data_IF_714567224644
#
_entry.id   IF_714567224644
#
_cell.length_a   1.000
_cell.length_b   1.000
_cell.length_c   1.000
_cell.angle_alpha   90.00
_cell.angle_beta   90.00
_cell.angle_gamma   90.00
#
_symmetry.space_group_name_H-M   'P 1'
#
loop_
_entity.id
_entity.type
_entity.pdbx_description
1 polymer ?
#
# COMPACT_ATOMS: atom_id res chain seq x y z
N UNK A 1 1.52 25.13 -9.56
CA UNK A 1 0.95 24.03 -10.87
C UNK A 1 1.84 23.74 -12.14
N UNK A 2 2.75 23.31 -12.35
CA UNK A 2 3.09 23.52 -13.86
C UNK A 2 3.15 22.37 -14.73
N UNK A 3 2.81 22.94 -15.64
CA UNK A 3 2.00 21.79 -17.08
C UNK A 3 3.38 20.99 -17.22
N UNK A 4 3.41 19.98 -17.22
CA UNK A 4 3.98 18.73 -17.65
C UNK A 4 4.20 19.00 -19.15
N UNK A 5 5.44 18.25 -20.15
CA UNK A 5 5.82 17.70 -21.40
C UNK A 5 4.34 16.97 -21.73
N UNK A 6 4.49 16.75 -23.10
CA UNK A 6 3.23 15.65 -23.56
C UNK A 6 3.37 14.47 -22.98
N UNK A 7 4.67 13.76 -22.87
CA UNK A 7 5.18 12.57 -22.40
C UNK A 7 5.22 12.69 -21.07
N UNK A 8 5.50 13.31 -20.23
CA UNK A 8 5.31 13.79 -18.67
C UNK A 8 3.67 13.40 -18.60
N UNK A 9 2.85 13.95 -19.50
CA UNK A 9 1.58 14.06 -19.24
C UNK A 9 1.19 12.77 -19.19
N UNK A 10 1.50 12.07 -20.44
CA UNK A 10 1.16 10.56 -20.68
C UNK A 10 1.40 9.54 -19.44
N UNK A 11 2.86 9.92 -19.08
CA UNK A 11 3.25 9.32 -17.77
C UNK A 11 2.26 9.96 -16.59
N UNK A 12 1.80 10.41 -16.29
CA UNK A 12 1.60 11.10 -15.09
C UNK A 12 -0.36 9.78 -15.00
N UNK A 13 -0.93 10.37 -16.54
CA UNK A 13 -1.97 10.06 -16.30
C UNK A 13 -1.70 8.34 -16.40
N UNK A 14 -0.81 7.49 -16.76
CA UNK A 14 -0.73 6.61 -17.35
C UNK A 14 -0.46 5.59 -15.41
N UNK A 15 0.25 6.25 -15.05
CA UNK A 15 1.04 6.10 -13.69
C UNK A 15 -0.43 6.11 -12.56
N UNK A 16 -0.68 7.39 -12.65
CA UNK A 16 -2.25 7.10 -11.84
C UNK A 16 -3.62 6.22 -12.15
N UNK A 17 -3.81 5.37 -13.45
CA UNK A 17 -4.69 4.75 -14.08
C UNK A 17 -3.79 3.20 -13.55
N UNK A 18 -2.62 3.20 -13.87
CA UNK A 18 -2.21 2.21 -13.08
C UNK A 18 -2.56 1.67 -11.20
N UNK A 19 -1.95 2.98 -10.51
CA UNK A 19 -2.42 2.79 -9.60
C UNK A 19 -3.96 2.54 -9.42
N UNK A 20 -4.78 3.21 -9.99
CA UNK A 20 -6.38 3.12 -9.46
C UNK A 20 -6.31 1.25 -9.85
N UNK A 21 -5.96 0.85 -11.17
CA UNK A 21 -5.81 -1.00 -11.43
C UNK A 21 -5.14 -2.35 -9.91
N UNK A 22 -4.35 -1.61 -9.46
CA UNK A 22 -3.95 -1.61 -8.50
C UNK A 22 -4.99 -1.75 -7.43
N UNK A 23 -5.52 -0.81 -6.62
CA UNK A 23 -6.46 -0.82 -6.14
C UNK A 23 -7.69 -1.93 -6.20
N UNK A 24 -7.77 -1.49 -7.53
CA UNK A 24 -9.33 -2.72 -7.57
C UNK A 24 -8.78 -4.01 -7.76
N UNK A 25 -7.56 -4.05 -8.07
CA UNK A 25 -7.02 -5.94 -7.58
C UNK A 25 -7.02 -6.21 -6.67
N UNK A 26 -6.61 -5.44 -5.41
CA UNK A 26 -6.82 -5.02 -3.83
C UNK A 26 -7.94 -5.18 -3.45
N UNK A 27 -9.20 -4.48 -3.90
CA UNK A 27 -10.42 -4.63 -3.37
C UNK A 27 -11.15 -6.33 -4.08
N UNK A 28 -10.68 -6.89 -5.18
CA UNK A 28 -10.79 -8.30 -5.49
C UNK A 28 -10.53 -9.02 -4.82
N UNK A 29 -9.00 -8.85 -4.37
CA UNK A 29 -8.33 -9.95 -3.09
C UNK A 29 -9.31 -10.07 -1.84
N UNK A 30 -9.64 -8.86 -1.59
CA UNK A 30 -9.89 -8.79 -0.19
C UNK A 30 -11.61 -9.25 -0.65
N UNK A 31 -12.30 -9.16 -1.58
CA UNK A 31 -13.88 -10.20 -1.57
C UNK A 31 -13.74 -11.42 -1.72
N UNK A 32 -12.70 -11.72 -2.39
CA UNK A 32 -12.09 -13.17 -2.29
C UNK A 32 -11.67 -13.73 -0.99
N UNK A 33 -11.05 -13.35 -0.05
CA UNK A 33 -10.47 -13.86 0.95
C UNK A 33 -10.52 -12.66 2.22
N UNK A 34 -10.38 -13.16 3.06
CA UNK A 34 -9.92 -12.41 4.34
C UNK A 34 -8.72 -11.21 4.43
N UNK A 35 -9.24 -9.94 4.80
CA UNK A 35 -7.88 -9.09 4.75
C UNK A 35 -6.81 -9.21 5.44
N UNK A 36 -6.65 -10.59 6.67
CA UNK A 36 -5.86 -10.95 6.65
C UNK A 36 -4.66 -11.84 6.10
N UNK A 37 -5.39 -12.58 5.41
CA UNK A 37 -4.71 -12.96 4.28
C UNK A 37 -3.77 -12.20 3.07
N UNK A 38 -4.51 -11.40 2.65
CA UNK A 38 -4.79 -10.63 1.56
C UNK A 38 -3.68 -9.09 1.48
N UNK A 39 -3.57 -8.78 2.44
CA UNK A 39 -2.67 -7.81 3.28
C UNK A 39 -1.45 -8.25 3.40
N UNK A 40 -0.53 -9.41 4.04
CA UNK A 40 0.90 -9.83 3.98
C UNK A 40 1.15 -9.96 2.38
N UNK A 41 0.49 -10.97 1.85
CA UNK A 41 0.95 -10.82 0.18
C UNK A 41 1.10 -9.46 -0.43
N UNK A 42 0.02 -8.52 -0.80
CA UNK A 42 0.44 -7.32 -0.62
C UNK A 42 1.69 -6.55 -0.19
N UNK A 43 1.45 -6.78 1.15
CA UNK A 43 3.05 -6.28 1.63
C UNK A 43 4.59 -7.19 1.93
N UNK A 44 4.04 -8.23 1.00
CA UNK A 44 5.18 -8.80 1.27
C UNK A 44 5.63 -8.36 -0.47
N UNK A 45 4.73 -8.51 -1.80
CA UNK A 45 4.84 -8.55 -2.55
C UNK A 45 5.31 -6.80 -3.19
N UNK A 46 4.95 -5.88 -2.22
CA UNK A 46 4.86 -4.19 -2.73
C UNK A 46 6.26 -4.14 -2.59
N UNK A 47 7.23 -3.81 -1.58
CA UNK A 47 8.20 -3.49 -1.40
C UNK A 47 9.80 -4.29 -2.30
N UNK A 48 9.39 -5.71 -2.64
CA UNK A 48 10.30 -6.52 -3.76
C UNK A 48 10.14 -6.02 -4.69
N UNK A 49 8.98 -5.82 -5.27
CA UNK A 49 8.53 -5.58 -6.83
C UNK A 49 9.15 -3.97 -6.93
N UNK A 50 8.77 -3.20 -5.77
CA UNK A 50 9.24 -1.78 -6.08
C UNK A 50 10.63 -2.08 -6.29
N UNK A 51 11.81 -2.62 -5.38
CA UNK A 51 12.98 -2.84 -5.69
C UNK A 51 13.30 -3.07 -7.10
N UNK A 52 12.46 -4.35 -6.97
CA UNK A 52 13.05 -4.66 -8.61
C UNK A 52 13.24 -3.84 -9.69
N UNK A 53 11.47 -3.29 -9.97
CA UNK A 53 11.21 -2.49 -10.93
C UNK A 53 11.57 -1.08 -10.84
N UNK A 54 12.56 -0.91 -10.16
CA UNK A 54 13.16 0.69 -9.57
C UNK A 54 14.77 0.52 -10.45
N UNK A 55 15.20 -0.40 -10.67
CA UNK A 55 16.29 -1.28 -11.28
C UNK A 55 16.35 -0.56 -12.53
N UNK A 56 15.64 -1.28 -13.46
CA UNK A 56 15.82 -0.49 -14.98
C UNK A 56 15.47 1.52 -14.86
N UNK A 57 14.83 1.67 -14.75
CA UNK A 57 14.31 3.32 -13.85
C UNK A 57 15.35 4.10 -13.39
N UNK A 58 16.23 3.65 -12.91
CA UNK A 58 17.68 3.71 -12.49
C UNK A 58 17.25 5.21 -12.15
N UNK A 59 16.12 5.17 -10.96
CA UNK A 59 15.54 6.25 -10.17
C UNK A 59 17.02 5.75 -8.52
N UNK A 60 16.88 4.88 -8.58
CA UNK A 60 17.62 4.67 -7.44
C UNK A 60 19.33 3.90 -7.33
N UNK A 61 20.03 4.19 -6.33
CA UNK A 61 21.08 3.53 -6.25
C UNK A 61 21.44 3.35 -4.59
N UNK A 62 21.76 1.86 -4.61
CA UNK A 62 21.84 1.23 -2.88
C UNK A 62 23.63 0.83 -2.75
N UNK A 63 23.97 1.16 -1.99
CA UNK A 63 25.36 0.76 -1.16
C UNK A 63 25.08 -0.63 -0.84
N UNK A 64 25.42 -1.88 -0.83
CA UNK A 64 25.39 -3.02 -0.40
C UNK A 64 25.10 -2.98 1.25
N UNK A 65 25.19 -2.12 2.37
CA UNK A 65 24.56 -1.96 3.04
C UNK A 65 22.99 -1.59 3.34
N UNK A 66 22.94 -0.88 2.44
CA UNK A 66 21.37 -0.43 2.39
C UNK A 66 20.31 -1.52 1.92
N UNK A 67 21.12 -2.27 0.59
CA UNK A 67 20.51 -3.56 0.32
C UNK A 67 20.60 -4.30 1.57
N UNK A 68 21.40 -4.77 2.37
CA UNK A 68 21.37 -5.77 3.41
C UNK A 68 19.91 -5.21 4.52
N UNK A 69 19.63 -3.71 4.58
CA UNK A 69 18.69 -2.94 5.64
C UNK A 69 17.75 -3.28 4.64
N UNK A 70 17.42 -2.79 3.37
CA UNK A 70 16.12 -3.15 2.76
C UNK A 70 16.05 -5.29 2.95
N UNK A 71 16.62 -5.63 2.61
CA UNK A 71 16.46 -7.14 2.64
C UNK A 71 15.97 -7.07 3.91
N UNK A 72 16.05 -6.74 4.97
CA UNK A 72 16.30 -7.16 6.44
C UNK A 72 14.53 -6.15 6.87
N UNK A 73 14.38 -5.04 5.98
CA UNK A 73 13.37 -4.57 6.53
C UNK A 73 11.87 -5.41 5.27
N UNK A 74 12.13 -6.03 4.16
CA UNK A 74 11.38 -7.06 3.62
C UNK A 74 10.85 -8.28 4.57
N UNK A 75 12.11 -8.59 4.73
CA UNK A 75 11.59 -9.75 5.52
C UNK A 75 11.19 -9.88 6.90
N UNK A 76 11.71 -9.20 7.33
CA UNK A 76 11.09 -8.88 9.25
C UNK A 76 9.36 -8.57 8.99
N UNK A 77 9.44 -7.58 8.03
CA UNK A 77 7.70 -7.24 7.47
C UNK A 77 7.04 -8.79 7.12
N UNK A 78 7.46 -9.30 6.60
CA UNK A 78 7.08 -11.03 6.48
C UNK A 78 6.72 -11.38 7.16
N UNK A 79 7.95 -11.76 8.12
CA UNK A 79 7.98 -12.66 9.97
C UNK A 79 6.95 -12.25 10.35
N UNK A 80 6.87 -10.82 9.93
CA UNK A 80 5.66 -10.08 11.33
C UNK A 80 4.24 -10.22 10.95
N UNK A 81 4.41 -10.17 9.79
CA UNK A 81 3.21 -10.74 8.71
C UNK A 81 2.20 -12.07 8.93
N UNK A 82 3.36 -13.20 8.62
CA UNK A 82 2.52 -14.41 8.74
C UNK A 82 2.82 -15.44 10.16
N UNK A 83 1.99 -15.93 10.70
CA UNK A 83 1.79 -16.97 11.36
C UNK A 83 3.00 -17.97 11.34
N UNK A 84 3.75 -18.08 11.71
CA UNK A 84 4.37 -19.59 11.67
C UNK A 84 4.20 -20.69 12.93
N UNK A 85 3.66 -22.04 11.96
CA UNK A 85 4.12 -22.55 10.95
C UNK A 85 3.04 -22.25 10.32
N UNK A 86 3.63 -21.79 8.92
CA UNK A 86 2.79 -21.17 8.23
C UNK A 86 1.42 -22.32 7.73
N UNK A 87 0.86 -22.40 8.30
CA UNK A 87 -0.90 -23.32 7.93
C UNK A 87 -1.13 -22.97 6.24
N UNK A 88 -0.41 -23.72 5.07
CA UNK A 88 -0.46 -23.93 4.29
C UNK A 88 -1.50 -25.37 4.30
N UNK A 89 -2.95 -24.84 4.36
CA UNK A 89 -3.79 -25.90 4.27
C UNK A 89 -4.03 -26.52 2.78
N UNK A 90 -4.32 -27.17 2.60
CA UNK A 90 -4.17 -28.45 1.14
C UNK A 90 -4.08 -27.51 -0.11
N UNK A 91 -4.55 -26.06 0.12
CA UNK A 91 -4.48 -25.19 -1.22
C UNK A 91 -3.34 -24.45 -0.93
N UNK A 92 -2.05 -24.06 -1.65
CA UNK A 92 -1.06 -23.44 -1.28
C UNK A 92 -1.32 -21.30 -1.74
N UNK A 93 -2.58 -21.70 -2.34
CA UNK A 93 -3.02 -20.35 -2.82
C UNK A 93 -4.36 -20.61 -2.41
N UNK A 94 -5.02 -19.28 -1.80
CA UNK A 94 -6.28 -18.58 -1.33
C UNK A 94 -7.17 -17.97 -2.49
N UNK A 95 -7.91 -17.82 -2.57
CA UNK A 95 -9.11 -17.91 -4.05
C UNK A 95 -8.46 -16.29 -4.38
N UNK A 96 -8.13 -15.13 -3.63
CA UNK A 96 -7.68 -13.99 -3.74
C UNK A 96 -6.40 -13.48 -4.29
N UNK A 97 -5.39 -14.99 -4.12
CA UNK A 97 -4.33 -15.08 -3.97
C UNK A 97 -3.40 -13.83 -5.25
N UNK A 98 -4.01 -14.59 -6.64
CA UNK A 98 -3.75 -13.98 -7.91
C UNK A 98 -3.97 -12.61 -7.87
N UNK A 99 -4.75 -12.05 -7.50
CA UNK A 99 -5.17 -10.82 -7.09
C UNK A 99 -4.07 -10.05 -6.57
N UNK A 100 -4.63 -10.48 -5.23
CA UNK A 100 -3.03 -9.67 -4.18
C UNK A 100 -1.72 -9.72 -4.57
N UNK A 101 -0.98 -10.59 -5.41
CA UNK A 101 0.09 -10.91 -5.89
C UNK A 101 0.24 -9.62 -7.13
N UNK A 102 -0.85 -9.71 -8.30
CA UNK A 102 -0.56 -8.89 -8.93
C UNK A 102 -1.08 -6.91 -8.45
N UNK A 103 -1.82 -7.21 -7.90
CA UNK A 103 -2.20 -5.71 -7.02
C UNK A 103 -0.67 -5.42 -6.57
N UNK A 104 0.10 -5.91 -5.78
CA UNK A 104 1.36 -5.49 -4.95
C UNK A 104 2.30 -5.23 -6.61
N UNK A 105 2.54 -5.53 -7.32
CA UNK A 105 3.08 -5.13 -8.57
C UNK A 105 2.81 -4.32 -9.28
N UNK A 106 1.12 -3.92 -9.55
CA UNK A 106 0.65 -2.68 -10.27
C UNK A 106 0.91 -1.20 -9.07
N UNK A 107 0.96 -1.53 -8.10
CA UNK A 107 0.68 -0.76 -7.17
C UNK A 107 2.98 -0.37 -7.07
N UNK A 108 2.88 -1.16 -6.97
CA UNK A 108 5.18 -1.36 -6.76
C UNK A 108 5.39 -0.44 -8.41
N UNK A 109 4.98 -0.61 -9.58
CA UNK A 109 4.98 0.01 -10.27
C UNK A 109 4.43 1.51 -10.64
N UNK A 110 3.33 1.40 -10.24
CA UNK A 110 2.60 2.78 -10.14
C UNK A 110 3.61 3.84 -9.26
N UNK A 111 4.36 3.47 -8.32
CA UNK A 111 5.37 4.14 -6.89
C UNK A 111 6.51 4.22 -7.52
N UNK A 112 7.35 3.39 -8.47
CA UNK A 112 8.57 3.69 -9.02
C UNK A 112 7.74 4.94 -10.37
N UNK A 113 6.94 4.62 -10.92
CA UNK A 113 6.86 5.79 -11.85
C UNK A 113 6.47 7.14 -10.91
N UNK A 114 5.88 7.09 -10.30
CA UNK A 114 5.73 8.67 -9.19
C UNK A 114 6.82 8.80 -9.11
N UNK A 115 8.38 8.10 -8.49
CA UNK A 115 9.64 8.37 -8.10
C UNK A 115 9.98 9.19 -9.50
N UNK A 116 9.94 8.15 -10.06
CA UNK A 116 10.51 8.67 -11.67
C UNK A 116 9.87 10.15 -12.43
N UNK A 117 8.97 10.43 -12.24
CA UNK A 117 8.15 11.67 -12.65
C UNK A 117 8.51 12.76 -11.85
N UNK A 118 8.13 12.59 -10.20
CA UNK A 118 9.17 13.27 -9.08
C UNK A 118 10.68 13.81 -9.44
N UNK A 119 11.19 12.75 -9.62
CA UNK A 119 13.14 13.13 -9.94
C UNK A 119 13.31 13.67 -11.45
N UNK A 120 13.06 13.01 -12.59
CA UNK A 120 12.98 13.16 -13.86
C UNK A 120 12.30 14.29 -14.63
N UNK A 121 10.61 14.19 -14.52
CA UNK A 121 10.14 15.29 -15.23
C UNK A 121 9.74 16.27 -14.30
N UNK A 122 10.13 16.35 -13.33
CA UNK A 122 9.90 17.27 -11.87
C UNK A 122 10.58 18.20 -11.47
N UNK A 123 12.33 17.03 -11.36
CA UNK A 123 12.90 17.11 -10.34
C UNK A 123 13.76 18.99 -10.55
N UNK A 124 13.15 19.64 -11.62
CA UNK A 124 13.54 20.92 -11.41
C UNK A 124 13.14 22.13 -10.58
N UNK A 125 12.07 21.39 -10.27
CA UNK A 125 11.00 22.10 -9.23
C UNK A 125 11.32 22.45 -7.77
N UNK A 126 11.16 22.99 -6.92
CA UNK A 126 10.90 23.32 -5.64
C UNK A 126 10.35 21.80 -5.17
N UNK A 127 11.11 21.12 -3.73
CA UNK A 127 10.13 20.06 -3.10
C UNK A 127 8.92 20.36 -2.99
N UNK A 128 8.27 20.97 -2.62
CA UNK A 128 7.23 21.43 -3.00
C UNK A 128 6.46 21.46 -4.35
N UNK A 129 6.62 21.99 -4.94
CA UNK A 129 5.92 22.07 -5.93
C UNK A 129 6.55 21.45 -6.96
N UNK A 130 7.29 20.84 -6.75
CA UNK A 130 7.22 18.80 -7.26
C UNK A 130 6.58 17.55 -6.87
N UNK A 131 6.41 18.10 -5.58
CA UNK A 131 5.25 17.18 -4.80
C UNK A 131 3.90 17.29 -5.12
N UNK A 132 3.21 18.47 -5.11
CA UNK A 132 2.39 19.07 -5.67
C UNK A 132 1.81 19.16 -6.99
N UNK A 133 3.19 19.06 -7.85
CA UNK A 133 2.63 18.90 -9.81
C UNK A 133 2.54 17.65 -9.70
N UNK A 134 3.22 16.21 -9.60
CA UNK A 134 3.39 15.10 -10.36
C UNK A 134 2.03 14.45 -9.27
N UNK A 135 1.37 15.01 -7.86
CA UNK A 135 0.57 14.40 -7.24
C UNK A 135 -0.47 14.57 -7.76
N UNK A 136 -1.04 15.92 -8.41
CA UNK A 136 -1.97 16.44 -8.76
C UNK A 136 -2.38 15.55 -10.14
N UNK A 137 -1.64 15.35 -11.09
CA UNK A 137 -1.14 15.01 -12.12
C UNK A 137 -1.59 13.37 -12.04
N UNK A 138 -1.28 12.56 -11.14
CA UNK A 138 -1.50 11.34 -10.84
C UNK A 138 -2.66 11.60 -10.99
N UNK A 139 -3.09 12.12 -9.74
CA UNK A 139 -5.01 11.76 -9.13
C UNK A 139 -5.75 12.47 -10.59
N UNK A 140 -5.50 12.79 -11.49
CA UNK A 140 -6.55 13.03 -12.41
C UNK A 140 -6.02 12.16 -13.22
N UNK A 141 -5.26 11.65 -13.32
CA UNK A 141 -4.90 9.80 -14.39
C UNK A 141 -5.71 8.69 -13.01
N UNK A 142 -6.13 8.92 -12.01
CA UNK A 142 -6.82 7.95 -11.39
C UNK A 142 -8.24 8.28 -11.88
N UNK A 143 -8.63 9.79 -11.99
CA UNK A 143 -9.72 9.30 -12.02
C UNK A 143 -9.88 9.33 -13.55
N UNK A 144 -9.46 9.59 -14.27
CA UNK A 144 -9.82 8.82 -15.77
C UNK A 144 -9.82 8.18 -15.82
N UNK A 145 -8.91 7.04 -15.15
CA UNK A 145 -8.79 5.69 -14.79
C UNK A 145 -9.90 5.01 -14.48
N UNK A 146 -10.48 5.96 -13.71
CA UNK A 146 -12.16 5.24 -12.66
C UNK A 146 -13.19 5.56 -13.76
N UNK A 147 -12.81 6.55 -14.96
CA UNK A 147 -13.84 6.97 -16.09
C UNK A 147 -13.98 5.85 -16.93
N UNK A 148 -12.78 5.12 -17.03
CA UNK A 148 -12.67 4.36 -18.26
C UNK A 148 -13.49 2.42 -17.45
N UNK A 149 -13.25 2.50 -16.06
CA UNK A 149 -14.34 1.69 -15.62
C UNK A 149 -15.48 1.41 -16.33
N UNK A 150 -16.14 2.77 -16.30
CA UNK A 150 -17.82 2.90 -16.66
C UNK A 150 -17.41 1.95 -18.61
N UNK A 151 -16.77 2.44 -18.96
CA UNK A 151 -16.96 1.90 -20.48
C UNK A 151 -17.71 0.66 -20.17
N UNK A 152 -17.51 -0.83 -19.85
CA UNK A 152 -17.52 -1.82 -19.01
C UNK A 152 -18.94 -1.83 -18.48
N UNK A 153 -19.92 -2.14 -19.45
CA UNK A 153 -21.32 -1.98 -19.45
C UNK A 153 -21.65 -2.85 -17.92
N UNK A 154 -21.27 -3.69 -17.44
CA UNK A 154 -21.86 -4.86 -15.90
C UNK A 154 -21.25 -4.14 -15.04
N UNK A 155 -20.09 -3.14 -14.83
CA UNK A 155 -19.37 -2.75 -14.01
C UNK A 155 -20.09 -1.01 -13.62
N UNK A 156 -20.48 -0.16 -14.83
CA UNK A 156 -21.31 0.53 -14.91
C UNK A 156 -22.31 0.63 -14.48
N UNK A 157 -22.94 -1.27 -14.29
CA UNK A 157 -25.34 -1.38 -14.08
C UNK A 157 -24.05 -0.97 -12.56
N UNK A 158 -23.33 -1.99 -11.68
CA UNK A 158 -23.21 -2.16 -10.42
C UNK A 158 -22.67 -1.10 -9.82
N UNK A 159 -22.17 -0.17 -10.19
CA UNK A 159 -21.51 1.01 -10.15
C UNK A 159 -22.90 2.02 -9.73
N UNK A 160 -24.04 2.21 -10.50
CA UNK A 160 -24.82 2.74 -10.50
C UNK A 160 -25.71 2.27 -9.67
N UNK A 161 -25.87 0.86 -9.60
CA UNK A 161 -26.81 0.44 -8.68
C UNK A 161 -26.76 0.40 -7.27
N UNK A 162 -25.43 0.78 -6.62
CA UNK A 162 -24.87 1.04 -5.73
C UNK A 162 -25.20 2.53 -5.05
N UNK A 163 -25.42 3.10 -5.74
CA UNK A 163 -26.13 4.45 -5.08
C UNK A 163 -27.61 5.04 -4.66
N UNK A 164 -28.30 4.08 -5.61
CA UNK A 164 -29.56 3.69 -5.24
C UNK A 164 -30.34 2.91 -3.82
N UNK A 165 -29.16 2.09 -3.31
CA UNK A 165 -29.69 1.39 -2.58
C UNK A 165 -29.58 1.89 -0.78
N UNK A 166 -29.13 3.27 -0.90
CA UNK A 166 -28.65 3.93 0.23
C UNK A 166 -30.06 4.54 1.04
N UNK A 167 -31.36 4.60 0.68
CA UNK A 167 -32.40 4.90 1.75
C UNK A 167 -32.76 4.79 3.04
N UNK A 168 -32.74 2.99 3.29
CA UNK A 168 -33.54 2.50 3.78
C UNK A 168 -32.79 2.11 5.64
N UNK A 169 -31.90 3.09 6.07
CA UNK A 169 -31.09 3.07 7.14
C UNK A 169 -30.52 3.94 7.76
N UNK A 170 -31.63 5.30 7.99
CA UNK A 170 -30.90 6.20 7.91
C UNK A 170 -30.63 6.46 9.72
N UNK A 171 -30.61 6.47 10.67
CA UNK A 171 -30.70 6.68 11.79
C UNK A 171 -29.23 6.01 12.47
N UNK A 172 -29.01 4.23 12.28
CA UNK A 172 -27.64 4.04 12.29
C UNK A 172 -26.53 4.42 11.76
N UNK A 173 -27.13 5.16 10.20
CA UNK A 173 -25.69 5.77 9.36
C UNK A 173 -25.23 7.26 10.43
N UNK A 174 -25.59 7.78 11.01
CA UNK A 174 -24.84 9.06 11.17
C UNK A 174 -23.46 8.55 12.18
N UNK A 175 -24.14 8.11 12.68
CA UNK A 175 -22.52 7.60 13.90
C UNK A 175 -21.37 6.74 12.65
N UNK A 176 -21.67 6.01 11.98
CA UNK A 176 -20.83 5.21 11.27
C UNK A 176 -20.25 6.12 10.00
N UNK A 177 -21.60 7.31 9.64
CA UNK A 177 -20.68 8.19 8.73
C UNK A 177 -19.68 9.19 9.22
N UNK A 178 -19.99 9.74 10.46
CA UNK A 178 -18.78 10.23 11.30
C UNK A 178 -17.50 9.61 11.26
N UNK A 179 -17.64 8.07 11.91
CA UNK A 179 -15.95 7.18 11.59
C UNK A 179 -16.01 6.84 10.10
N UNK A 180 -16.50 7.33 9.69
CA UNK A 180 -16.47 6.66 7.92
C UNK A 180 -15.68 7.50 7.42
N UNK A 181 -16.12 9.06 7.26
CA UNK A 181 -15.51 10.08 7.32
C UNK A 181 -14.27 10.35 8.28
N UNK A 182 -14.18 10.22 9.25
CA UNK A 182 -12.54 10.39 10.16
C UNK A 182 -12.06 9.26 9.64
N UNK A 183 -12.14 7.99 9.19
CA UNK A 183 -11.24 7.35 8.44
C UNK A 183 -10.84 7.48 7.02
N UNK A 184 -11.45 8.00 6.54
CA UNK A 184 -10.84 8.59 5.01
C UNK A 184 -10.25 9.64 5.00
N UNK A 185 -9.99 10.41 6.19
CA UNK A 185 -9.38 12.07 6.25
C UNK A 185 -8.16 11.24 7.02
N UNK A 186 -8.29 10.35 7.59
CA UNK A 186 -7.10 10.30 8.20
C UNK A 186 -6.62 8.96 7.05
N UNK A 187 -7.13 8.11 6.27
CA UNK A 187 -6.10 7.50 5.31
C UNK A 187 -5.84 7.88 3.92
N UNK A 188 -6.80 9.84 3.67
CA UNK A 188 -6.20 10.72 2.86
C UNK A 188 -4.78 11.45 3.25
N UNK A 189 -4.63 11.87 4.36
CA UNK A 189 -3.36 11.94 5.32
C UNK A 189 -2.34 11.27 5.37
N UNK A 190 -2.62 9.99 5.47
CA UNK A 190 -1.42 9.10 5.44
C UNK A 190 -1.01 8.86 4.24
N UNK A 191 -1.81 9.20 3.03
CA UNK A 191 -1.90 8.83 1.77
C UNK A 191 -0.55 10.51 1.18
N UNK A 192 -1.43 11.24 1.47
CA UNK A 192 -0.10 12.47 1.57
C UNK A 192 0.91 12.38 1.79
N UNK A 193 1.00 12.07 3.31
CA UNK A 193 2.27 11.66 3.65
C UNK A 193 3.57 11.04 3.06
N UNK A 194 2.73 9.69 3.08
CA UNK A 194 3.78 8.45 2.27
C UNK A 194 3.83 8.83 0.92
N UNK A 195 3.10 10.05 0.36
CA UNK A 195 3.64 10.47 -1.10
C UNK A 195 4.15 11.31 -0.68
N UNK A 196 4.54 12.60 -0.13
CA UNK A 196 5.41 12.95 0.09
C UNK A 196 6.76 13.09 0.53
N UNK A 197 6.82 11.70 1.26
CA UNK A 197 7.93 10.91 1.35
C UNK A 197 8.89 10.19 0.17
N UNK A 198 8.07 9.45 -0.81
CA UNK A 198 8.29 9.54 -1.56
C UNK A 198 9.28 10.41 -2.87
N UNK A 199 8.92 11.61 -2.75
CA UNK A 199 9.44 13.07 -2.99
C UNK A 199 10.78 13.15 -2.68
N UNK A 200 10.88 13.45 -1.19
CA UNK A 200 11.94 13.30 0.01
C UNK A 200 13.03 12.44 -0.63
N UNK A 201 12.33 10.95 -0.31
CA UNK A 201 13.10 10.14 -0.12
C UNK A 201 13.48 8.65 -0.71
N UNK A 202 13.59 7.97 -0.88
CA UNK A 202 13.87 6.21 -1.57
C UNK A 202 12.46 5.64 -2.29
N UNK A 203 12.11 5.57 -3.26
CA UNK A 203 10.14 4.96 -3.33
C UNK A 203 11.08 3.10 -3.16
N UNK A 204 11.78 2.33 -2.66
CA UNK A 204 12.09 1.57 -2.13
C UNK A 204 11.95 1.37 -0.85
N UNK A 205 13.06 2.43 -0.23
CA UNK A 205 13.01 2.39 1.36
C UNK A 205 12.02 2.93 2.08
N UNK A 206 11.02 3.73 1.25
CA UNK A 206 9.97 4.29 1.95
C UNK A 206 8.63 2.83 1.73
N UNK A 207 8.73 2.22 1.16
CA UNK A 207 7.58 0.68 0.81
C UNK A 207 8.00 -0.19 1.68
N UNK A 208 9.37 -0.14 1.83
CA UNK A 208 10.25 -1.34 2.89
C UNK A 208 9.72 -0.91 4.07
N UNK A 209 9.50 0.41 4.67
CA UNK A 209 9.51 0.59 5.64
C UNK A 209 8.07 0.50 6.11
N UNK A 210 7.16 0.07 5.36
CA UNK A 210 5.88 -0.32 5.56
C UNK A 210 6.02 -1.74 6.62
N UNK A 211 6.73 -2.57 6.91
CA UNK A 211 7.12 -3.21 8.00
C UNK A 211 7.09 -3.31 9.03
N UNK A 212 7.49 -1.37 9.45
CA UNK A 212 7.88 -0.86 10.64
C UNK A 212 6.15 -0.64 10.95
N UNK A 213 5.21 -0.10 10.20
CA UNK A 213 3.78 0.08 10.26
C UNK A 213 3.04 -1.21 10.88
N UNK A 214 3.63 -2.67 10.93
CA UNK A 214 3.34 -3.94 11.48
C UNK A 214 3.84 -4.12 13.03
N UNK A 215 4.68 -3.33 13.41
CA UNK A 215 5.29 -3.39 14.50
C UNK A 215 4.27 -2.44 15.72
N UNK A 216 3.65 -1.17 14.61
CA UNK A 216 3.25 -0.28 15.10
C UNK A 216 1.30 -1.11 15.58
N UNK A 217 0.60 -2.07 14.63
CA UNK A 217 0.05 -2.26 14.62
C UNK A 217 -0.05 -3.40 15.70
N UNK A 218 0.97 -4.37 15.96
CA UNK A 218 1.44 -5.44 16.77
C UNK A 218 1.30 -4.83 18.07
N UNK A 219 1.89 -3.52 18.53
CA UNK A 219 1.76 -2.80 19.62
C UNK A 219 0.58 -2.51 20.22
N UNK A 220 -0.34 -1.68 19.24
CA UNK A 220 -1.93 -1.64 19.04
C UNK A 220 -2.60 -2.45 19.64
N UNK A 221 -2.32 -3.26 19.28
CA UNK A 221 -3.56 -4.98 19.14
C UNK A 221 -3.35 -5.10 20.62
N UNK A 222 -1.69 -5.74 20.73
CA UNK A 222 -1.78 -5.90 22.30
C UNK A 222 -2.45 -5.30 23.38
N UNK A 223 -1.91 -3.65 23.22
CA UNK A 223 -2.27 -2.95 24.11
C UNK A 223 -3.57 -2.99 24.63
N UNK A 224 -4.67 -2.91 23.08
CA UNK A 224 -5.92 -3.35 22.98
C UNK A 224 -6.52 -4.36 23.91
N UNK A 225 -6.05 -5.44 23.16
CA UNK A 225 -6.37 -6.90 23.93
C UNK A 225 -6.18 -6.85 25.20
N UNK A 226 -6.05 -6.36 26.08
CA UNK A 226 -6.02 -5.95 27.40
C UNK A 226 -7.66 -5.19 27.77
N UNK A 227 -7.96 -4.70 27.38
CA UNK A 227 -9.43 -3.76 27.61
C UNK A 227 -10.35 -4.34 26.73
N UNK A 228 -10.24 -4.79 25.49
CA UNK A 228 -11.29 -5.62 24.69
C UNK A 228 -10.85 -7.14 24.43
N UNK A 229 -10.60 -7.51 25.09
CA UNK A 229 -10.32 -8.97 24.55
C UNK A 229 -10.69 -9.76 23.54
N UNK A 230 -12.33 -9.83 23.79
CA UNK A 230 -13.82 -10.11 22.46
C UNK A 230 -13.29 -9.99 21.73
N UNK A 231 -12.30 -8.47 20.79
CA UNK A 231 -12.01 -8.06 19.65
C UNK A 231 -10.69 -8.46 19.50
N UNK A 232 -9.72 -8.11 20.23
CA UNK A 232 -8.31 -8.54 20.20
C UNK A 232 -7.40 -8.89 20.35
N UNK A 233 -8.39 -10.14 20.65
CA UNK A 233 -7.67 -11.75 21.63
C UNK A 233 -6.91 -12.16 20.42
N UNK A 234 -5.46 -12.14 20.72
CA UNK A 234 -5.02 -12.36 19.34
C UNK A 234 -4.34 -13.95 20.40
N UNK A 235 -4.78 -14.66 20.09
CA UNK A 235 -4.09 -16.53 21.09
C UNK A 235 -2.68 -17.06 20.52
N UNK A 236 -1.89 -16.12 20.74
CA UNK A 236 -0.47 -16.31 20.45
C UNK A 236 0.46 -17.51 21.56
N UNK A 237 0.91 -18.16 20.67
CA UNK A 237 1.76 -19.29 21.70
C UNK A 237 2.65 -18.52 21.98
N UNK A 238 3.76 -19.56 22.54
CA UNK A 238 5.27 -18.66 23.09
C UNK A 238 6.15 -18.34 21.39
N UNK A 239 5.81 -19.77 20.91
CA UNK A 239 6.58 -19.56 19.50
C UNK A 239 5.95 -18.68 18.80
N UNK A 240 4.85 -18.00 18.72
CA UNK A 240 4.33 -17.35 18.45
C UNK A 240 4.73 -15.51 18.11
N UNK A 241 5.02 -15.65 19.60
CA UNK A 241 5.28 -14.44 20.59
C UNK A 241 7.05 -14.48 20.14
N UNK A 242 7.19 -15.15 20.05
CA UNK A 242 9.20 -15.42 20.05
C UNK A 242 9.40 -14.57 18.60
N UNK A 243 8.88 -15.45 17.85
CA UNK A 243 8.70 -14.97 16.05
C UNK A 243 8.43 -13.21 15.76
N UNK A 244 7.70 -12.63 16.50
CA UNK A 244 7.21 -11.29 16.74
C UNK A 244 8.41 -10.76 17.60
N UNK A 245 8.87 -11.40 18.12
CA UNK A 245 10.06 -10.26 18.69
C UNK A 245 10.95 -10.21 17.94
N UNK A 246 11.50 -11.31 17.50
CA UNK A 246 12.46 -11.71 16.51
C UNK A 246 12.45 -10.47 15.10
N UNK A 247 11.18 -10.76 14.63
CA UNK A 247 10.48 -9.64 13.46
C UNK A 247 10.72 -8.44 13.10
N UNK A 248 10.58 -7.90 14.73
CA UNK A 248 10.39 -6.48 15.42
C UNK A 248 12.52 -6.04 15.30
N UNK A 249 13.03 -6.91 16.05
CA UNK A 249 14.65 -6.93 15.88
C UNK A 249 15.07 -6.66 14.43
N UNK A 250 14.81 -7.51 14.06
CA UNK A 250 14.91 -7.69 12.26
C UNK A 250 14.89 -6.61 11.63
N UNK A 251 13.41 -5.75 11.98
CA UNK A 251 13.29 -4.54 11.54
C UNK A 251 14.12 -3.54 11.97
N UNK A 252 14.50 -3.50 13.15
CA UNK A 252 15.16 -2.43 13.45
C UNK A 252 16.06 -2.38 13.34
N UNK A 253 16.87 -3.72 12.78
CA UNK A 253 18.58 -3.39 12.32
C UNK A 253 18.34 -2.95 10.96
N UNK A 254 17.09 -3.55 10.17
CA UNK A 254 16.38 -2.66 8.83
C UNK A 254 16.98 -1.11 8.47
N UNK A 255 16.33 -0.84 9.63
CA UNK A 255 16.36 0.86 10.18
C UNK A 255 18.14 1.03 9.70
N UNK A 256 18.47 0.71 10.93
CA UNK A 256 20.27 1.12 10.76
C UNK A 256 20.71 0.96 9.97
N UNK A 257 20.63 -0.13 9.05
CA UNK A 257 21.48 -0.33 7.82
C UNK A 257 20.92 0.56 6.26
N UNK A 258 19.75 1.19 6.68
CA UNK A 258 18.90 2.08 5.60
C UNK A 258 19.49 3.64 5.75
N UNK A 259 19.95 3.57 7.48
CA UNK A 259 19.76 5.33 8.26
C UNK A 259 21.22 5.56 7.54
#
# INVERSE_FOLDING_TARGET
MHLPSFFGLLLCLGSGAIFLFGILMLYFAIEKAQASRVVPVVGAFLPLATFLISLPFQVEKFSHIQLIGIFLLIFGGLLISFDLPLSLGKSKFFSGFYFAFFAGILLAFSYVLFKYLSQNIFGNLSSRDNFITWYVWTRIGMFAGTLFLLVMPSWRKSIFESFVGHRKHRKRAVGTGVLFVANKMISGLSALSLNYALTLGSVTVTNAMISVQYVFVLILAWSFSKKHPQVFEEKLSFSDWLQKVIAIVVIAIGIFFIS
#
